data_IF_362040664019
#
_entry.id   IF_362040664019
#
_cell.length_a   1.000
_cell.length_b   1.000
_cell.length_c   1.000
_cell.angle_alpha   90.00
_cell.angle_beta   90.00
_cell.angle_gamma   90.00
#
_symmetry.space_group_name_H-M   'P 1'
#
loop_
_entity.id
_entity.type
_entity.pdbx_description
1 polymer ?
#
# COMPACT_ATOMS: atom_id res chain seq x y z
N UNK A 1 49.91 0.98 -4.48
CA UNK A 1 48.85 1.25 -5.60
C UNK A 1 47.84 -0.02 -5.06
N UNK A 2 47.92 -1.10 -5.26
CA UNK A 2 47.45 -2.51 -4.51
C UNK A 2 46.36 -2.03 -3.30
N UNK A 3 46.80 -1.48 -2.47
CA UNK A 3 46.33 -1.16 -1.32
C UNK A 3 45.43 -0.12 -0.77
N UNK A 4 45.20 0.88 -1.74
CA UNK A 4 44.24 1.76 -2.27
C UNK A 4 43.03 1.20 -2.16
N UNK A 5 43.62 0.32 -3.56
CA UNK A 5 41.91 -0.14 -4.21
C UNK A 5 41.04 -0.77 -3.12
N UNK A 6 41.50 -1.59 -2.46
CA UNK A 6 41.18 -2.55 -1.77
C UNK A 6 39.80 -1.80 -0.12
N UNK A 7 40.97 -0.31 0.35
CA UNK A 7 40.40 0.41 1.21
C UNK A 7 38.42 1.17 0.80
N UNK A 8 38.77 1.23 -0.79
CA UNK A 8 38.02 2.28 -1.37
C UNK A 8 36.42 1.22 -1.24
N UNK A 9 36.68 -0.31 -1.98
CA UNK A 9 35.84 -1.11 -1.70
C UNK A 9 35.08 -1.44 -0.43
N UNK A 10 35.76 -1.26 0.97
CA UNK A 10 35.02 -1.40 2.39
C UNK A 10 33.95 0.03 2.54
N UNK A 11 34.26 1.18 1.73
CA UNK A 11 33.73 2.20 2.17
C UNK A 11 31.95 1.92 1.85
N UNK A 12 31.78 1.10 0.64
CA UNK A 12 30.65 0.95 -0.05
C UNK A 12 29.60 -0.03 0.68
N UNK A 13 29.62 -0.38 1.62
CA UNK A 13 29.36 -1.55 2.10
C UNK A 13 27.77 -1.17 3.80
N UNK A 14 28.20 0.19 4.17
CA UNK A 14 27.15 1.11 5.06
C UNK A 14 26.30 1.62 5.00
N UNK A 15 25.47 1.55 3.60
CA UNK A 15 24.24 2.18 3.12
C UNK A 15 22.85 1.01 2.98
N UNK A 16 22.74 0.00 3.50
CA UNK A 16 21.96 -0.77 3.12
C UNK A 16 20.54 -0.63 4.38
N UNK A 17 20.56 0.71 5.35
CA UNK A 17 19.36 0.65 6.00
C UNK A 17 18.24 0.50 5.20
N UNK A 18 17.27 -0.15 5.26
CA UNK A 18 16.10 -0.38 5.09
C UNK A 18 15.22 1.23 5.36
N UNK A 19 15.12 2.46 4.46
CA UNK A 19 14.18 3.04 4.75
C UNK A 19 13.07 2.68 5.10
N UNK A 20 12.65 2.56 6.49
CA UNK A 20 11.48 2.28 6.60
C UNK A 20 10.22 3.50 6.28
N UNK A 21 9.40 3.13 5.34
CA UNK A 21 8.68 3.70 4.95
C UNK A 21 7.43 4.73 5.43
N UNK A 22 7.43 6.06 5.65
CA UNK A 22 6.84 6.71 6.92
C UNK A 22 5.20 7.03 5.99
N UNK A 23 3.76 6.82 6.42
CA UNK A 23 2.82 6.85 6.09
C UNK A 23 2.03 7.78 7.15
N UNK A 24 2.21 8.81 6.54
CA UNK A 24 0.64 9.98 7.57
C UNK A 24 -0.60 9.61 7.62
N UNK A 25 -1.26 9.29 8.68
CA UNK A 25 -2.68 8.59 9.00
C UNK A 25 -3.40 10.28 8.75
N UNK A 26 -4.62 10.02 7.99
CA UNK A 26 -6.04 10.42 8.34
C UNK A 26 -6.66 9.80 9.19
N UNK A 27 -7.55 10.82 9.60
CA UNK A 27 -9.01 9.80 10.11
C UNK A 27 -10.15 11.00 9.24
N UNK A 28 -10.90 9.83 8.85
CA UNK A 28 -12.58 10.93 8.06
C UNK A 28 -13.76 10.67 9.38
N UNK A 29 -13.12 10.81 10.68
CA UNK A 29 -14.84 10.26 11.40
C UNK A 29 -14.79 8.27 12.16
N UNK A 30 -15.06 7.88 10.78
CA UNK A 30 -15.34 6.41 11.02
C UNK A 30 -14.38 5.69 10.45
N UNK A 31 -13.32 6.18 9.71
CA UNK A 31 -12.77 5.18 9.10
C UNK A 31 -11.28 5.90 8.75
N UNK A 32 -9.94 5.38 9.04
CA UNK A 32 -8.43 5.51 9.31
C UNK A 32 -7.93 5.49 7.38
N UNK A 33 -7.46 6.49 6.81
CA UNK A 33 -6.89 6.47 5.57
C UNK A 33 -5.45 7.08 5.08
N UNK A 34 -4.88 6.76 4.41
CA UNK A 34 -3.64 6.98 3.80
C UNK A 34 -4.14 8.07 2.48
N UNK A 35 -3.02 9.08 2.49
CA UNK A 35 -3.21 10.42 1.34
C UNK A 35 -2.29 9.78 0.21
N UNK A 36 -2.57 9.65 -1.40
CA UNK A 36 -1.37 8.82 -2.24
C UNK A 36 -1.28 10.03 -3.27
N UNK A 37 -0.60 10.37 -3.85
CA UNK A 37 -0.89 11.18 -4.85
C UNK A 37 -0.53 10.35 -6.25
N UNK A 38 -0.41 10.47 -7.07
CA UNK A 38 -0.36 9.43 -8.03
C UNK A 38 0.35 9.94 -8.88
N UNK A 39 1.35 9.17 -8.94
CA UNK A 39 3.01 9.33 -9.71
C UNK A 39 2.61 9.16 -11.23
N UNK A 40 3.70 9.45 -11.99
CA UNK A 40 4.20 8.95 -13.44
C UNK A 40 3.62 7.55 -13.69
N UNK A 41 2.89 6.76 -14.88
CA UNK A 41 3.37 4.89 -14.80
C UNK A 41 2.55 4.27 -13.88
N UNK A 42 2.15 5.37 -12.60
CA UNK A 42 1.05 4.39 -12.02
C UNK A 42 -0.02 4.25 -12.29
N UNK A 43 -0.88 2.94 -12.31
CA UNK A 43 -2.25 2.53 -12.06
C UNK A 43 -2.98 1.82 -11.09
N UNK A 44 -4.27 1.54 -11.20
CA UNK A 44 -4.92 1.29 -9.93
C UNK A 44 -3.81 -0.16 -9.23
N UNK A 45 -3.62 -0.88 -10.05
CA UNK A 45 -2.75 -2.24 -9.39
C UNK A 45 -1.08 -2.02 -9.16
N UNK A 46 -1.17 -0.56 -8.94
CA UNK A 46 0.49 -0.92 -8.54
C UNK A 46 0.43 0.03 -7.71
N UNK A 47 -0.43 1.16 -7.85
CA UNK A 47 -0.92 1.59 -6.01
C UNK A 47 -1.36 0.73 -5.09
N UNK A 48 -2.32 -0.69 -5.73
CA UNK A 48 -2.43 -1.46 -4.51
C UNK A 48 -2.11 -2.27 -4.08
N UNK A 49 -0.37 -2.37 -4.93
CA UNK A 49 0.63 -3.31 -4.29
C UNK A 49 1.42 -2.50 -3.24
N UNK A 50 1.56 -1.21 -3.55
CA UNK A 50 2.42 -0.35 -2.50
C UNK A 50 1.28 0.10 -0.99
N UNK A 51 0.14 -0.32 -1.22
CA UNK A 51 -0.66 -0.29 0.20
C UNK A 51 -1.22 -1.37 0.88
N UNK A 52 -0.81 -2.82 -0.45
CA UNK A 52 -1.40 -4.30 0.03
C UNK A 52 -2.75 -4.17 0.43
N UNK A 53 -3.63 -3.59 -0.77
CA UNK A 53 -4.87 -3.44 -0.58
C UNK A 53 -5.33 -3.95 -1.77
N UNK A 54 -6.54 -3.85 -2.05
CA UNK A 54 -7.78 -4.19 -3.97
C UNK A 54 -7.61 -3.17 -4.46
N UNK A 55 -7.04 -3.10 -5.47
CA UNK A 55 -7.57 -1.89 -6.40
C UNK A 55 -9.33 -1.35 -6.46
N UNK A 56 -10.30 -2.43 -6.65
CA UNK A 56 -11.55 -2.33 -6.57
C UNK A 56 -11.85 -1.75 -4.72
N UNK A 57 -11.09 -1.78 -3.63
CA UNK A 57 -11.26 -1.04 -2.38
C UNK A 57 -10.87 0.42 -2.31
N UNK A 58 -10.04 0.55 -3.26
CA UNK A 58 -9.11 2.08 -3.23
C UNK A 58 -10.35 3.10 -4.29
N UNK A 59 -10.67 2.30 -4.83
CA UNK A 59 -11.98 2.93 -5.98
C UNK A 59 -13.42 2.96 -5.58
N UNK A 60 -13.43 1.74 -4.69
CA UNK A 60 -15.27 2.57 -4.09
C UNK A 60 -15.10 3.38 -2.86
N UNK A 61 -13.83 3.32 -1.81
CA UNK A 61 -13.40 4.40 -0.98
C UNK A 61 -13.45 5.96 -1.61
N UNK A 62 -12.80 5.91 -2.55
CA UNK A 62 -12.56 7.19 -3.50
C UNK A 62 -14.25 7.26 -4.23
N UNK A 63 -15.18 6.81 -4.34
CA UNK A 63 -16.16 6.84 -5.37
C UNK A 63 -15.56 6.88 -6.69
N UNK A 64 -14.97 6.30 -7.07
CA UNK A 64 -14.14 6.05 -8.23
C UNK A 64 -14.40 5.03 -9.31
N UNK A 65 -14.48 4.73 -10.61
CA UNK A 65 -14.88 3.57 -11.43
C UNK A 65 -13.33 3.25 -11.63
N UNK A 66 -12.89 1.49 -11.79
CA UNK A 66 -11.82 1.13 -12.22
C UNK A 66 -11.75 1.18 -13.81
N UNK A 67 -12.59 1.09 -14.40
CA UNK A 67 -12.28 1.50 -15.70
C UNK A 67 -11.83 2.90 -16.44
N UNK A 68 -12.11 3.66 -15.10
CA UNK A 68 -11.25 4.65 -15.80
C UNK A 68 -9.75 4.84 -15.01
N UNK A 69 -8.49 4.90 -15.87
CA UNK A 69 -7.18 5.45 -15.53
C UNK A 69 -6.94 6.35 -14.40
N UNK A 70 -5.87 6.45 -13.62
CA UNK A 70 -5.47 7.72 -12.93
C UNK A 70 -5.26 8.88 -13.31
N UNK A 71 -5.36 9.44 -12.81
CA UNK A 71 -4.66 10.66 -14.04
C UNK A 71 -3.55 11.17 -12.41
N UNK A 72 -2.32 11.70 -13.03
CA UNK A 72 -1.33 12.37 -12.95
C UNK A 72 -1.39 13.03 -12.12
N UNK A 73 -0.82 13.34 -10.78
CA UNK A 73 -0.91 14.21 -9.54
C UNK A 73 -2.32 13.73 -8.99
N UNK A 74 -3.54 12.94 -9.05
CA UNK A 74 -4.46 12.64 -8.79
C UNK A 74 -4.18 12.24 -7.08
N UNK A 75 -5.10 12.90 -6.11
CA UNK A 75 -4.86 12.30 -5.27
C UNK A 75 -6.07 11.25 -4.37
N UNK A 76 -5.34 10.46 -3.86
CA UNK A 76 -6.53 9.09 -3.62
C UNK A 76 -6.49 8.89 -2.21
N UNK A 77 -7.23 8.63 -1.53
CA UNK A 77 -7.72 8.07 -0.03
C UNK A 77 -7.57 6.64 -0.21
N UNK A 78 -5.72 5.96 0.86
CA UNK A 78 -6.41 4.88 0.63
C UNK A 78 -6.60 4.33 2.18
N UNK A 79 -7.31 3.24 1.78
CA UNK A 79 -8.47 2.64 3.48
C UNK A 79 -7.24 1.99 3.95
N UNK A 80 -7.39 2.51 5.05
CA UNK A 80 -6.37 1.44 6.32
C UNK A 80 -7.57 0.43 6.76
N UNK A 81 -7.32 -1.13 6.57
CA UNK A 81 -8.10 -2.36 6.89
C UNK A 81 -7.44 -3.24 7.93
N UNK A 82 -8.07 -4.33 8.91
CA UNK A 82 -7.03 -5.53 9.22
C UNK A 82 -6.38 -6.11 8.47
N UNK A 83 -6.30 -6.39 6.63
CA UNK A 83 -5.97 -6.91 5.49
C UNK A 83 -4.37 -6.06 5.12
N UNK A 84 -4.50 -4.70 5.51
CA UNK A 84 -3.24 -3.93 5.16
C UNK A 84 -2.87 -3.08 6.70
N UNK A 85 -3.33 -3.24 7.39
CA UNK A 85 -3.12 -2.31 8.80
C UNK A 85 -3.18 -3.11 10.31
N UNK A 86 -1.96 -3.10 11.22
CA UNK A 86 -1.77 -3.76 11.89
C UNK A 86 -1.60 -2.86 13.19
N UNK A 87 -2.45 -2.63 14.70
CA UNK A 87 -1.98 -2.12 15.63
C UNK A 87 -1.06 -3.09 17.20
N UNK A 88 -0.01 -3.78 16.01
CA UNK A 88 0.36 -4.71 17.28
C UNK A 88 1.94 -4.48 17.72
N UNK A 89 2.56 -4.98 18.49
CA UNK A 89 3.91 -4.52 18.71
C UNK A 89 4.82 -5.33 18.15
N UNK A 90 4.31 -7.00 17.38
CA UNK A 90 5.20 -7.67 17.08
C UNK A 90 4.65 -7.83 15.82
N UNK A 91 5.19 -7.18 14.55
CA UNK A 91 5.22 -7.28 12.94
C UNK A 91 6.26 -7.71 12.40
N UNK A 92 6.35 -9.11 12.31
CA UNK A 92 7.64 -9.68 11.17
C UNK A 92 6.95 -9.54 10.16
N UNK A 93 6.32 -8.72 9.35
CA UNK A 93 5.76 -8.47 8.15
C UNK A 93 5.40 -6.71 7.42
N UNK A 94 5.95 -6.22 8.74
CA UNK A 94 5.30 -4.70 8.22
C UNK A 94 6.78 -3.75 6.95
N UNK A 95 6.29 -3.54 6.33
CA UNK A 95 6.40 -2.87 5.24
C UNK A 95 6.67 -1.10 5.32
N UNK A 96 5.63 -0.36 6.66
CA UNK A 96 6.11 0.67 6.86
C UNK A 96 5.14 1.11 8.01
N UNK A 97 5.91 2.33 8.47
CA UNK A 97 5.08 2.69 10.39
C UNK A 97 4.15 3.65 9.19
N UNK A 98 3.17 3.56 10.18
CA UNK A 98 2.11 4.36 9.66
C UNK A 98 1.80 5.58 11.13
N UNK A 99 1.79 6.68 11.24
CA UNK A 99 2.27 7.72 12.21
C UNK A 99 1.11 8.80 12.14
N UNK A 100 0.84 9.02 13.31
CA UNK A 100 -0.07 10.71 13.13
C UNK A 100 1.01 11.78 13.94
N UNK A 101 0.86 12.83 13.21
CA UNK A 101 1.50 13.99 13.18
C UNK A 101 1.03 14.93 14.52
N UNK A 102 1.38 14.80 15.89
CA UNK A 102 0.63 15.15 17.23
C UNK A 102 0.69 16.91 16.84
N UNK A 103 -0.56 17.04 17.20
CA UNK A 103 -1.08 18.39 16.98
C UNK A 103 -1.07 19.30 18.51
N UNK A 104 -0.73 20.49 18.60
CA UNK A 104 -0.94 21.45 19.45
C UNK A 104 -2.05 20.68 20.27
N UNK A 105 -1.88 20.76 21.59
CA UNK A 105 -3.11 20.18 22.49
C UNK A 105 -3.68 18.97 22.67
N UNK A 106 -3.25 17.85 21.61
CA UNK A 106 -3.00 16.61 22.01
C UNK A 106 -2.36 16.21 22.70
N UNK A 107 -3.17 14.88 23.61
CA UNK A 107 -2.40 14.08 24.44
C UNK A 107 -2.36 12.82 24.49
N UNK A 108 -1.73 11.87 24.83
CA UNK A 108 -1.87 10.19 24.97
C UNK A 108 -2.33 9.59 24.56
N UNK A 109 -3.60 10.09 25.59
CA UNK A 109 -4.95 9.63 25.66
C UNK A 109 -6.02 9.68 25.20
N UNK A 110 -6.21 10.89 24.74
CA UNK A 110 -6.67 11.34 23.20
C UNK A 110 -6.56 10.92 22.29
N UNK A 111 -5.12 10.90 21.80
CA UNK A 111 -5.09 10.06 20.53
C UNK A 111 -5.15 8.18 20.49
N UNK A 112 -4.99 7.69 21.68
CA UNK A 112 -5.44 6.87 22.42
C UNK A 112 -6.77 6.15 21.86
N UNK A 113 -7.86 6.85 22.35
CA UNK A 113 -9.42 7.04 21.52
C UNK A 113 -9.41 7.43 20.53
N UNK A 114 -8.74 8.31 19.64
CA UNK A 114 -9.08 8.68 18.43
C UNK A 114 -8.59 7.51 17.63
N UNK A 115 -7.89 6.60 17.69
CA UNK A 115 -7.31 5.33 17.05
C UNK A 115 -7.89 4.39 17.09
N UNK A 116 -8.78 4.47 18.81
CA UNK A 116 -8.82 2.73 18.83
C UNK A 116 -7.84 2.26 19.40
N UNK A 117 -7.00 2.38 19.94
CA UNK A 117 -5.77 1.58 20.53
C UNK A 117 -5.50 1.88 21.92
N UNK A 118 -5.25 0.70 22.75
CA UNK A 118 -4.71 0.57 23.88
C UNK A 118 -3.41 1.36 24.04
N UNK A 119 -3.66 2.43 25.01
CA UNK A 119 -2.76 3.22 25.93
C UNK A 119 -1.15 2.91 25.80
N UNK A 120 -0.86 2.02 26.49
CA UNK A 120 0.11 1.30 26.84
C UNK A 120 0.63 0.70 26.20
N UNK A 121 -0.10 -0.25 24.80
CA UNK A 121 0.38 -0.87 23.69
C UNK A 121 1.01 0.62 23.01
N UNK A 122 0.52 1.98 23.13
CA UNK A 122 0.72 2.99 21.98
C UNK A 122 1.25 3.50 22.44
N UNK A 123 2.07 3.43 23.98
CA UNK A 123 3.49 3.59 24.30
C UNK A 123 4.85 2.50 23.92
N UNK A 124 4.51 2.08 24.21
CA UNK A 124 5.01 0.28 23.82
C UNK A 124 5.84 0.36 22.35
N UNK A 125 4.83 1.08 21.47
CA UNK A 125 4.89 0.87 19.86
C UNK A 125 6.11 1.96 19.39
N UNK A 126 6.14 3.05 20.38
CA UNK A 126 6.37 4.41 20.44
C UNK A 126 7.82 4.75 21.38
N UNK A 127 8.35 3.55 21.82
CA UNK A 127 8.64 3.38 23.19
C UNK A 127 9.42 4.62 24.48
N UNK A 128 7.78 4.97 24.52
CA UNK A 128 7.60 5.90 25.15
C UNK A 128 7.77 5.61 26.89
N UNK A 129 8.20 6.04 27.93
CA UNK A 129 8.57 6.07 29.03
C UNK A 129 7.64 6.20 30.43
N UNK A 130 6.54 7.27 29.80
CA UNK A 130 5.26 8.51 30.16
C UNK A 130 4.64 8.85 29.17
N UNK A 131 3.59 9.62 29.32
CA UNK A 131 2.23 9.88 28.70
C UNK A 131 2.31 11.29 27.91
N UNK A 132 3.56 11.86 28.15
CA UNK A 132 4.08 13.39 27.84
C UNK A 132 4.42 13.03 25.61
N UNK A 133 3.79 13.70 25.41
CA UNK A 133 4.01 13.74 23.70
C UNK A 133 4.32 15.22 23.42
N UNK A 134 4.77 15.51 22.73
CA UNK A 134 5.15 16.87 21.82
C UNK A 134 4.21 17.39 20.68
N UNK A 135 4.12 18.44 20.28
CA UNK A 135 3.73 18.96 19.15
C UNK A 135 4.36 18.62 18.09
N UNK A 136 4.21 18.53 17.01
CA UNK A 136 5.20 18.15 15.80
C UNK A 136 6.00 16.40 15.58
N UNK A 137 5.60 15.90 16.93
CA UNK A 137 6.24 14.65 17.19
C UNK A 137 5.21 13.71 15.93
N UNK A 138 5.96 12.81 15.25
CA UNK A 138 5.52 11.59 14.70
C UNK A 138 5.18 10.33 15.53
N UNK A 139 3.81 9.96 16.32
CA UNK A 139 3.45 8.94 16.82
C UNK A 139 3.26 7.54 16.10
N UNK A 140 3.52 6.48 16.10
CA UNK A 140 3.34 5.54 15.34
C UNK A 140 1.89 5.00 16.44
N UNK A 141 0.87 4.73 14.96
CA UNK A 141 -0.61 4.32 15.40
C UNK A 141 -0.84 3.19 15.25
N UNK A 142 0.30 2.56 14.45
CA UNK A 142 0.50 1.21 13.94
C UNK A 142 1.24 0.82 12.38
N UNK A 143 1.36 -0.41 11.69
CA UNK A 143 2.24 -0.63 10.63
C UNK A 143 1.21 -1.01 9.61
N UNK A 144 1.56 -0.57 8.32
CA UNK A 144 1.58 -1.33 6.94
C UNK A 144 2.01 -2.99 7.19
N UNK A 145 1.06 -3.45 7.01
CA UNK A 145 1.40 -5.13 6.55
C UNK A 145 0.59 -5.46 5.24
N UNK A 146 1.74 -6.48 4.75
CA UNK A 146 1.38 -7.52 3.57
C UNK A 146 0.62 -8.58 3.92
N UNK A 147 -0.88 -9.00 4.05
CA UNK A 147 -1.15 -9.83 4.32
C UNK A 147 -1.45 -10.97 2.99
N UNK A 148 -1.48 -12.34 3.23
CA UNK A 148 -1.81 -13.28 1.90
C UNK A 148 -2.79 -13.41 1.29
N UNK A 149 -3.99 -12.33 2.54
CA UNK A 149 -5.04 -11.84 1.38
C UNK A 149 -4.88 -10.92 0.59
N UNK A 150 -4.48 -9.74 1.32
CA UNK A 150 -4.02 -8.27 0.28
C UNK A 150 -3.08 -8.92 -0.67
N UNK A 151 -2.11 -9.78 -0.87
CA UNK A 151 -1.25 -10.33 -2.17
C UNK A 151 -2.34 -10.87 -2.90
N UNK A 152 -3.08 -11.72 -2.67
CA UNK A 152 -3.80 -12.82 -3.88
C UNK A 152 -4.95 -11.28 -4.43
N UNK A 153 -5.16 -10.40 -3.30
CA UNK A 153 -6.14 -9.35 -4.15
C UNK A 153 -6.10 -8.52 -4.70
N UNK A 154 -4.33 -8.15 -5.27
CA UNK A 154 -3.92 -7.15 -5.91
C UNK A 154 -3.10 -8.27 -7.03
N UNK A 155 -2.98 -9.27 -7.18
CA UNK A 155 -2.57 -9.83 -8.70
C UNK A 155 -3.86 -9.90 -9.53
N UNK A 156 -3.30 -9.06 -10.74
CA UNK A 156 -4.07 -8.74 -11.87
C UNK A 156 -4.80 -10.53 -12.71
N UNK A 157 -5.58 -10.90 -12.24
CA UNK A 157 -6.32 -11.48 -12.62
C UNK A 157 -6.02 -11.45 -14.28
N UNK A 158 -5.33 -12.24 -15.11
CA UNK A 158 -4.75 -12.85 -16.22
C UNK A 158 -6.12 -12.92 -16.83
N UNK A 159 -6.07 -12.31 -17.67
CA UNK A 159 -7.24 -12.35 -19.20
C UNK A 159 -7.23 -14.04 -19.63
N UNK A 160 -7.84 -14.25 -19.59
CA UNK A 160 -8.35 -15.71 -19.90
C UNK A 160 -7.90 -15.31 -21.84
N UNK A 161 -6.69 -15.79 -21.94
CA UNK A 161 -6.15 -16.07 -22.99
C UNK A 161 -7.30 -16.57 -24.06
N UNK A 162 -8.44 -16.18 -24.46
CA UNK A 162 -9.11 -16.64 -25.94
C UNK A 162 -8.48 -16.68 -26.87
N UNK A 163 -8.08 -18.20 -27.13
CA UNK A 163 -7.39 -18.77 -28.30
C UNK A 163 -8.32 -18.05 -29.62
N UNK A 164 -7.68 -17.75 -30.74
CA UNK A 164 -8.66 -17.05 -31.48
C UNK A 164 -8.92 -18.35 -32.29
N UNK A 165 -10.14 -18.83 -32.57
CA UNK A 165 -10.82 -19.54 -33.17
C UNK A 165 -10.75 -19.68 -34.61
N UNK A 166 -9.89 -20.74 -35.55
CA UNK A 166 -9.54 -20.78 -36.67
C UNK A 166 -10.82 -20.69 -37.31
N UNK A 167 -10.93 -19.84 -38.09
CA UNK A 167 -12.39 -19.79 -39.29
C UNK A 167 -11.91 -21.79 -40.18
N UNK A 168 -13.34 -22.33 -39.63
CA UNK A 168 -13.25 -23.55 -40.43
C UNK A 168 -13.59 -23.34 -42.21
N UNK A 169 -12.78 -24.03 -42.59
CA UNK A 169 -12.63 -23.95 -43.96
C UNK A 169 -14.44 -24.51 -44.62
N UNK A 170 -15.42 -23.12 -45.14
CA UNK A 170 -16.24 -24.12 -45.87
C UNK A 170 -15.93 -24.80 -47.70
N UNK A 171 -16.84 -25.86 -47.23
CA UNK A 171 -16.76 -27.01 -48.12
C UNK A 171 -17.38 -26.16 -49.45
N UNK A 172 -16.96 -25.97 -50.05
CA UNK A 172 -17.52 -25.83 -51.75
C UNK A 172 -17.95 -26.86 -52.34
N UNK A 173 -19.48 -26.94 -52.43
CA UNK A 173 -20.06 -28.29 -52.90
C UNK A 173 -20.14 -27.35 -54.53
N UNK A 174 -19.31 -28.37 -54.63
CA UNK A 174 -19.19 -28.51 -56.48
C UNK A 174 -21.02 -28.77 -57.26
N UNK A 175 -20.97 -27.55 -57.97
CA UNK A 175 -22.56 -28.47 -58.54
C UNK A 175 -22.17 -28.65 -59.84
N UNK A 176 -22.27 -29.68 -60.19
CA UNK A 176 -22.15 -30.86 -61.38
C UNK A 176 -23.26 -30.21 -62.77
N UNK A 177 -22.87 -29.88 -63.92
CA UNK A 177 -23.52 -29.37 -64.91
C UNK A 177 -24.65 -30.65 -65.41
N UNK A 178 -25.65 -30.22 -65.66
CA UNK A 178 -26.84 -31.42 -66.23
C UNK A 178 -26.90 -30.85 -67.43
N UNK A 179 -26.14 -31.84 -68.91
CA UNK A 179 -26.74 -31.81 -70.01
C UNK A 179 -28.52 -31.44 -70.54
#
# INVERSE_FOLDING_TARGET
>A
MKTVLLLFILLISSSLMGQQHKFIVRNSGSQLYLEHKVAPKENWYSVGRIYFISPKEIAAFNQLSLDKGLGIGQLLKIPLKDENFSQSTVIDNAEGKVVHVVQAKEGLYKLANLYNVDKELLKKMNGLSSDQINAGNNLIIGYLIATPASVVSIAPSSPAKTAPETPKPLKVTEKEPVV
#
